data_IF_579321184559
#
_entry.id   IF_579321184559
#
_cell.length_a   1.000
_cell.length_b   1.000
_cell.length_c   1.000
_cell.angle_alpha   90.00
_cell.angle_beta   90.00
_cell.angle_gamma   90.00
#
_symmetry.space_group_name_H-M   'P 1'
#
loop_
_entity.id
_entity.type
_entity.pdbx_description
1 polymer ?
#
# COMPACT_ATOMS: atom_id res chain seq x y z
N UNK A 1 -13.06 35.83 -22.91
CA UNK A 1 -10.96 35.24 -22.71
C UNK A 1 -11.38 33.85 -22.46
N UNK A 2 -10.79 33.17 -23.42
CA UNK A 2 -10.63 31.85 -23.81
C UNK A 2 -9.34 30.96 -22.47
N UNK A 3 -10.34 30.07 -22.06
CA UNK A 3 -9.16 29.37 -21.27
C UNK A 3 -8.65 28.44 -22.15
N UNK A 4 -7.77 28.17 -22.06
CA UNK A 4 -6.68 26.92 -22.88
C UNK A 4 -6.75 25.97 -22.56
N UNK A 5 -7.49 25.03 -23.35
CA UNK A 5 -7.07 23.65 -23.06
C UNK A 5 -5.82 22.81 -23.40
N UNK A 6 -4.53 23.11 -22.46
CA UNK A 6 -3.49 22.55 -22.60
C UNK A 6 -2.81 22.39 -21.15
N UNK A 7 -2.99 21.55 -20.31
CA UNK A 7 -2.01 20.91 -19.40
C UNK A 7 -2.73 19.60 -18.33
N UNK A 8 -3.24 18.49 -19.62
CA UNK A 8 -3.71 17.07 -19.36
C UNK A 8 -2.22 16.23 -19.09
N UNK A 9 -1.85 16.75 -17.68
CA UNK A 9 -1.19 15.66 -16.89
C UNK A 9 -2.09 15.14 -16.15
N UNK A 10 -3.06 14.13 -16.22
CA UNK A 10 -3.69 13.26 -15.57
C UNK A 10 -3.73 12.18 -16.39
N UNK A 11 -2.15 10.97 -16.09
CA UNK A 11 -2.43 9.68 -15.73
C UNK A 11 -1.84 9.16 -14.63
N UNK A 12 -2.14 9.48 -13.50
CA UNK A 12 -2.23 9.15 -11.87
C UNK A 12 -3.19 8.14 -11.57
N UNK A 13 -4.44 8.24 -12.27
CA UNK A 13 -5.60 7.67 -11.45
C UNK A 13 -5.86 7.04 -12.43
N UNK A 14 -5.06 5.77 -12.18
CA UNK A 14 -5.64 4.60 -12.74
C UNK A 14 -6.95 3.75 -12.10
N UNK A 15 -7.21 2.78 -12.63
CA UNK A 15 -8.27 2.34 -12.14
C UNK A 15 -8.19 1.86 -11.05
N UNK A 16 -6.90 1.02 -10.20
CA UNK A 16 -6.99 0.50 -9.16
C UNK A 16 -6.69 1.67 -8.17
N UNK A 17 -6.92 2.80 -8.05
CA UNK A 17 -7.44 3.94 -7.10
C UNK A 17 -9.18 3.98 -6.79
N UNK A 18 -9.66 3.24 -7.47
CA UNK A 18 -11.11 2.86 -7.44
C UNK A 18 -11.28 1.68 -6.31
N UNK A 19 -10.60 0.92 -6.06
CA UNK A 19 -10.79 -0.28 -5.42
C UNK A 19 -10.23 0.21 -4.04
N UNK A 20 -8.99 1.06 -3.58
CA UNK A 20 -9.04 1.71 -2.32
C UNK A 20 -10.50 1.79 -2.00
N UNK A 21 -11.07 3.02 -2.51
CA UNK A 21 -12.13 3.62 -1.93
C UNK A 21 -13.21 2.89 -1.41
N UNK A 22 -13.68 2.01 -2.78
CA UNK A 22 -14.50 1.03 -2.20
C UNK A 22 -14.93 0.25 -1.23
N UNK A 23 -13.24 -0.28 -0.77
CA UNK A 23 -12.92 -1.17 0.42
C UNK A 23 -13.29 0.33 1.46
N UNK A 24 -12.78 1.38 1.83
CA UNK A 24 -12.95 2.38 2.29
C UNK A 24 -14.57 2.61 2.61
N UNK A 25 -15.25 2.50 1.80
CA UNK A 25 -16.90 2.67 1.81
C UNK A 25 -17.58 1.84 2.74
N UNK A 26 -16.90 0.70 1.87
CA UNK A 26 -17.91 -0.25 2.70
C UNK A 26 -17.46 -0.53 4.24
N UNK A 27 -16.14 -0.33 4.66
CA UNK A 27 -15.40 -0.54 5.80
C UNK A 27 -16.46 0.47 6.93
N UNK A 28 -16.78 2.24 6.34
CA UNK A 28 -17.02 3.06 6.89
C UNK A 28 -18.54 2.76 7.38
N UNK A 29 -18.98 2.29 6.19
CA UNK A 29 -20.75 1.56 6.52
C UNK A 29 -20.90 0.78 7.05
N UNK A 30 -20.05 -0.29 7.12
CA UNK A 30 -20.45 -1.22 7.71
C UNK A 30 -19.86 -1.32 9.53
N UNK A 31 -19.72 -0.13 9.85
CA UNK A 31 -19.46 0.22 11.34
C UNK A 31 -20.03 1.58 11.46
N UNK A 32 -20.83 2.07 10.61
CA UNK A 32 -21.56 3.51 11.12
C UNK A 32 -20.81 4.96 11.18
N UNK A 33 -19.48 4.77 11.02
CA UNK A 33 -18.43 6.08 11.48
C UNK A 33 -19.88 7.48 10.64
N UNK A 34 -19.31 8.01 11.43
CA UNK A 34 -19.47 9.37 11.27
C UNK A 34 -18.81 10.52 10.95
N UNK A 35 -17.78 10.56 11.47
CA UNK A 35 -16.03 11.49 11.53
C UNK A 35 -15.30 10.50 10.94
N UNK A 36 -14.70 10.69 9.38
CA UNK A 36 -13.83 9.87 9.36
C UNK A 36 -12.22 10.53 9.09
N UNK A 37 -11.35 10.57 9.49
CA UNK A 37 -10.11 11.07 9.36
C UNK A 37 -9.66 9.90 8.57
N UNK A 38 -8.76 11.18 7.35
CA UNK A 38 -8.40 10.49 6.45
C UNK A 38 -6.30 10.98 6.49
N UNK A 39 -5.48 10.06 6.62
CA UNK A 39 -4.11 10.26 6.77
C UNK A 39 -3.55 9.82 5.48
N UNK A 40 -2.21 11.01 4.93
CA UNK A 40 -1.01 10.53 3.92
C UNK A 40 -0.02 10.77 4.18
N UNK A 41 0.90 9.99 3.55
CA UNK A 41 2.27 9.97 3.43
C UNK A 41 2.53 11.74 2.76
N UNK A 42 3.69 12.12 3.18
CA UNK A 42 3.75 13.09 2.09
C UNK A 42 3.75 13.22 0.40
N UNK A 43 3.87 12.05 0.08
CA UNK A 43 4.02 11.47 -1.57
C UNK A 43 3.40 11.65 -1.88
N UNK A 44 1.83 11.26 -1.20
CA UNK A 44 0.44 10.89 -1.61
C UNK A 44 -0.16 12.52 -0.98
N UNK A 45 0.70 13.58 -1.16
CA UNK A 45 -0.46 14.72 -0.50
C UNK A 45 -1.10 15.63 -1.80
N UNK A 46 -0.61 15.25 -2.98
CA UNK A 46 -0.51 15.93 -4.59
C UNK A 46 -2.09 15.23 -4.52
N UNK A 47 -2.55 14.07 -4.29
CA UNK A 47 -3.69 12.90 -4.87
C UNK A 47 -4.63 12.97 -3.76
N UNK A 48 -4.30 13.30 -2.10
CA UNK A 48 -5.14 13.66 -1.44
C UNK A 48 -6.47 14.11 -1.10
N UNK A 49 -6.48 15.36 -2.44
CA UNK A 49 -8.16 16.34 -2.09
C UNK A 49 -8.74 15.49 -2.93
N UNK A 50 -8.60 14.71 -4.20
CA UNK A 50 -8.96 14.05 -4.79
C UNK A 50 -9.74 12.56 -4.12
N UNK A 51 -9.02 11.86 -3.69
CA UNK A 51 -9.27 10.96 -2.33
C UNK A 51 -10.43 11.60 -1.81
N UNK A 52 -10.15 12.36 -0.99
CA UNK A 52 -11.38 12.78 -0.17
C UNK A 52 -12.44 13.64 -0.69
N UNK A 53 -12.07 14.04 -1.45
CA UNK A 53 -13.37 14.47 -2.54
C UNK A 53 -14.56 13.74 -3.01
N UNK A 54 -14.28 12.67 -3.67
CA UNK A 54 -14.34 11.35 -4.25
C UNK A 54 -15.33 10.68 -2.64
N UNK A 55 -14.87 10.09 -1.62
CA UNK A 55 -15.11 9.75 -0.55
C UNK A 55 -16.39 10.36 0.16
N UNK A 56 -16.13 11.65 0.24
CA UNK A 56 -17.08 12.49 0.67
C UNK A 56 -18.79 12.81 -0.55
N UNK A 57 -18.30 11.94 -1.61
CA UNK A 57 -19.37 11.92 -3.03
C UNK A 57 -19.79 10.64 -1.97
N UNK A 58 -19.01 9.51 -2.10
CA UNK A 58 -19.65 8.17 -1.77
C UNK A 58 -20.28 8.00 -0.60
N UNK A 59 -19.76 8.75 0.25
CA UNK A 59 -20.38 8.80 2.39
C UNK A 59 -21.03 10.14 2.36
N UNK A 60 -21.73 10.69 2.05
CA UNK A 60 -22.65 11.52 2.14
C UNK A 60 -23.25 12.09 3.54
N UNK A 61 -23.18 10.46 4.07
CA UNK A 61 -23.94 10.52 5.38
C UNK A 61 -23.02 10.93 6.35
N UNK A 62 -21.39 11.19 6.08
CA UNK A 62 -20.19 10.96 6.70
C UNK A 62 -19.45 12.18 7.03
N UNK A 63 -18.89 13.23 8.00
CA UNK A 63 -17.37 13.76 7.73
C UNK A 63 -16.40 12.67 7.40
N UNK A 64 -16.08 13.35 6.02
CA UNK A 64 -14.78 13.04 5.48
C UNK A 64 -13.38 14.33 5.69
N UNK A 65 -12.41 14.35 6.09
CA UNK A 65 -11.45 15.10 6.47
C UNK A 65 -10.19 14.71 6.30
N UNK A 66 -9.20 15.45 6.59
CA UNK A 66 -7.73 15.00 5.97
C UNK A 66 -7.04 15.57 6.92
N UNK A 67 -6.30 15.09 7.82
CA UNK A 67 -5.58 15.38 8.45
C UNK A 67 -4.44 16.04 8.09
N UNK A 68 -4.26 17.51 9.29
CA UNK A 68 -3.25 18.49 8.87
C UNK A 68 -1.74 18.22 8.96
N UNK A 69 -1.67 17.02 9.90
CA UNK A 69 -0.19 16.68 10.67
C UNK A 69 0.07 15.66 10.14
N UNK A 70 0.25 15.89 8.61
CA UNK A 70 1.03 14.58 7.97
C UNK A 70 2.68 14.81 8.37
N UNK A 71 3.27 13.88 8.82
CA UNK A 71 4.87 13.78 9.09
C UNK A 71 5.25 14.70 10.47
N UNK A 72 5.07 14.23 11.74
CA UNK A 72 6.07 13.46 12.36
C UNK A 72 6.43 12.05 11.75
N UNK A 73 7.96 12.32 11.28
CA UNK A 73 7.83 11.24 10.38
C UNK A 73 8.15 10.12 11.52
N UNK A 74 7.78 8.52 10.52
CA UNK A 74 7.95 7.21 10.88
C UNK A 74 6.77 6.60 10.36
N UNK A 75 5.87 6.90 9.83
CA UNK A 75 4.95 6.14 9.16
C UNK A 75 3.50 5.48 10.82
N UNK A 76 3.92 6.19 11.31
CA UNK A 76 2.62 6.08 12.86
C UNK A 76 1.51 6.72 12.23
N UNK A 77 0.69 6.52 13.42
CA UNK A 77 -0.99 6.68 12.93
C UNK A 77 -1.14 8.24 13.67
N UNK A 78 -1.85 8.92 13.69
CA UNK A 78 -2.18 10.44 13.95
C UNK A 78 -3.66 10.30 14.67
N UNK A 79 -3.48 9.34 15.92
CA UNK A 79 -4.63 9.15 16.69
C UNK A 79 -4.98 10.42 17.43
N UNK A 80 -3.72 11.59 17.59
CA UNK A 80 -4.19 12.59 18.61
C UNK A 80 -4.65 13.40 18.00
N UNK A 81 -4.48 13.68 16.74
CA UNK A 81 -5.07 14.57 16.08
C UNK A 81 -6.36 14.58 15.45
N UNK A 82 -6.82 13.19 15.43
CA UNK A 82 -7.82 12.53 14.44
C UNK A 82 -8.96 12.75 15.83
N UNK A 83 -8.64 12.55 17.35
CA UNK A 83 -8.98 12.75 18.13
C UNK A 83 -9.81 14.29 18.73
N UNK A 84 -8.58 14.79 18.25
CA UNK A 84 -8.70 16.15 18.88
C UNK A 84 -9.90 16.46 17.93
N UNK A 85 -10.08 16.55 16.50
CA UNK A 85 -11.25 16.36 15.91
C UNK A 85 -12.28 15.37 15.89
N UNK A 86 -12.47 14.84 17.09
CA UNK A 86 -13.65 13.52 17.17
C UNK A 86 -14.21 12.82 16.00
N UNK A 87 -12.54 12.43 15.50
CA UNK A 87 -12.80 11.16 14.57
C UNK A 87 -13.75 9.68 15.10
N UNK A 88 -14.34 9.14 14.12
CA UNK A 88 -14.53 7.91 14.98
C UNK A 88 -13.76 6.82 14.46
N UNK A 89 -12.76 7.20 13.56
CA UNK A 89 -11.82 6.23 12.76
C UNK A 89 -11.15 6.78 11.86
N UNK A 90 -9.75 6.07 11.86
CA UNK A 90 -8.76 6.79 10.83
C UNK A 90 -8.48 5.94 9.47
N UNK A 91 -8.56 6.43 8.43
CA UNK A 91 -7.98 5.93 7.41
C UNK A 91 -6.30 6.26 6.42
N UNK A 92 -5.88 5.11 6.72
CA UNK A 92 -4.38 5.82 6.69
C UNK A 92 -3.78 5.09 5.42
N UNK A 93 -3.87 5.95 4.02
CA UNK A 93 -3.07 5.83 3.03
C UNK A 93 -1.42 5.31 3.06
N UNK A 94 -0.91 4.38 1.60
CA UNK A 94 0.03 4.33 1.68
C UNK A 94 0.71 3.64 3.06
N UNK A 95 2.69 3.38 2.50
CA UNK A 95 3.07 2.17 3.63
C UNK A 95 3.21 2.74 5.21
N UNK A 96 3.20 2.12 6.07
CA UNK A 96 3.33 2.48 7.68
C UNK A 96 3.98 1.39 8.04
N UNK A 97 4.66 1.76 8.79
CA UNK A 97 5.26 1.25 9.99
C UNK A 97 4.87 0.08 11.17
N UNK A 98 3.78 0.28 10.85
CA UNK A 98 2.11 -0.45 11.39
C UNK A 98 2.60 -0.48 13.09
N UNK A 99 2.92 0.47 13.64
CA UNK A 99 2.32 0.53 15.68
C UNK A 99 1.09 0.72 15.20
N UNK A 100 0.52 -0.60 15.40
CA UNK A 100 -0.48 -0.43 16.34
C UNK A 100 -0.96 0.18 17.41
N UNK A 101 -1.69 0.78 17.58
CA UNK A 101 -1.58 1.61 19.22
C UNK A 101 -2.37 2.85 19.68
N UNK A 102 -3.66 2.46 19.76
CA UNK A 102 -4.47 3.27 20.37
C UNK A 102 -5.95 3.21 20.34
N UNK A 103 -6.87 4.23 20.82
CA UNK A 103 -8.24 4.06 20.55
C UNK A 103 -9.23 4.30 19.60
N UNK A 104 -8.69 4.50 18.48
CA UNK A 104 -9.86 4.65 16.80
C UNK A 104 -9.28 3.42 16.41
N UNK A 105 -10.61 3.31 15.69
CA UNK A 105 -10.30 2.06 14.36
C UNK A 105 -9.81 2.70 13.74
N UNK A 106 -8.30 1.89 13.05
CA UNK A 106 -7.64 2.51 11.88
C UNK A 106 -7.79 1.24 10.81
N UNK A 107 -8.07 1.66 9.76
CA UNK A 107 -8.16 1.14 8.17
C UNK A 107 -6.65 0.88 7.43
N UNK A 108 -6.09 0.69 7.13
CA UNK A 108 -4.65 0.45 6.44
C UNK A 108 -4.92 0.50 5.07
N UNK A 109 -5.08 1.61 3.66
CA UNK A 109 -5.12 1.45 2.92
C UNK A 109 -3.52 1.36 1.62
N UNK A 110 -3.11 0.41 1.10
CA UNK A 110 -2.04 0.27 0.90
C UNK A 110 -2.53 0.12 -0.98
N UNK A 111 -1.92 1.26 -1.44
CA UNK A 111 -1.92 1.38 -3.19
C UNK A 111 -0.93 0.55 -3.72
N UNK A 112 -1.23 -0.35 -4.58
CA UNK A 112 -0.52 -0.93 -5.38
C UNK A 112 0.12 0.35 -6.55
N UNK A 113 -0.52 1.28 -6.46
CA UNK A 113 0.57 2.79 -7.33
C UNK A 113 1.39 3.19 -6.68
N UNK A 114 2.54 2.54 -6.12
CA UNK A 114 3.77 3.30 -5.65
C UNK A 114 4.51 2.12 -5.94
N UNK A 115 4.62 1.76 -7.48
CA UNK A 115 5.48 1.07 -8.21
C UNK A 115 6.02 1.73 -8.55
N UNK A 116 7.65 1.60 -7.98
CA UNK A 116 8.59 2.23 -9.02
C UNK A 116 8.85 1.42 -10.30
N UNK A 117 7.82 1.66 -11.11
CA UNK A 117 7.89 0.78 -12.38
C UNK A 117 9.47 0.23 -12.88
N UNK A 118 10.79 0.52 -12.81
CA UNK A 118 12.04 0.18 -13.35
C UNK A 118 12.64 -0.33 -12.33
N UNK A 119 12.20 -0.89 -10.63
CA UNK A 119 12.96 -1.50 -10.85
C UNK A 119 12.45 -2.83 -10.08
N UNK A 120 11.10 -3.52 -10.53
CA UNK A 120 10.56 -4.98 -9.71
C UNK A 120 11.18 -5.73 -11.05
N UNK A 121 10.96 -5.65 -12.03
CA UNK A 121 11.72 -6.77 -13.20
C UNK A 121 13.01 -6.77 -12.83
N UNK A 122 13.92 -5.61 -12.08
CA UNK A 122 15.02 -6.12 -11.86
C UNK A 122 15.53 -6.76 -10.32
N UNK A 123 14.70 -6.37 -9.42
CA UNK A 123 13.97 -6.92 -7.98
C UNK A 123 14.35 -8.51 -8.86
N UNK A 124 13.51 -9.15 -8.92
CA UNK A 124 12.98 -10.59 -9.57
C UNK A 124 14.16 -11.16 -10.11
N UNK A 125 15.42 -10.13 -11.05
CA UNK A 125 16.66 -10.40 -11.81
C UNK A 125 17.63 -10.53 -10.56
N UNK A 126 17.30 -9.61 -9.57
CA UNK A 126 18.48 -9.78 -8.13
C UNK A 126 18.34 -10.75 -7.61
N UNK A 127 17.03 -11.28 -7.00
CA UNK A 127 16.75 -12.42 -6.32
C UNK A 127 17.14 -13.57 -7.08
N UNK A 128 16.72 -13.89 -8.53
CA UNK A 128 17.08 -14.95 -9.12
C UNK A 128 18.58 -15.01 -8.83
N UNK A 129 19.57 -13.97 -9.55
CA UNK A 129 20.69 -14.40 -9.07
C UNK A 129 21.59 -14.41 -8.22
N UNK A 130 21.12 -13.96 -7.10
CA UNK A 130 21.41 -14.25 -5.83
C UNK A 130 21.22 -15.59 -5.13
N UNK A 131 19.76 -15.89 -5.49
CA UNK A 131 19.49 -17.19 -5.07
C UNK A 131 20.69 -17.89 -5.93
N UNK A 132 20.65 -18.49 -7.51
CA UNK A 132 22.04 -18.89 -8.02
C UNK A 132 23.09 -18.97 -7.36
N UNK A 133 23.75 -17.59 -6.89
CA UNK A 133 25.14 -17.18 -6.57
C UNK A 133 24.79 -18.44 -4.78
N UNK A 134 23.98 -17.90 -4.05
CA UNK A 134 23.98 -18.38 -2.42
C UNK A 134 23.44 -20.29 -2.30
N UNK A 135 22.61 -20.81 -3.07
CA UNK A 135 21.56 -21.52 -2.93
C UNK A 135 22.23 -22.82 -4.03
N UNK A 136 23.22 -22.57 -5.16
CA UNK A 136 23.27 -23.85 -5.79
C UNK A 136 24.25 -24.59 -5.50
N UNK A 137 25.23 -24.29 -4.44
CA UNK A 137 26.15 -25.39 -3.29
C UNK A 137 25.10 -26.21 -2.91
N UNK A 138 24.64 -25.67 -1.64
CA UNK A 138 23.72 -26.58 -0.92
C UNK A 138 22.33 -27.36 -1.44
N UNK A 139 21.87 -27.06 -2.72
CA UNK A 139 21.27 -27.43 -3.60
C UNK A 139 22.14 -28.75 -4.48
N UNK A 140 23.00 -28.20 -4.80
CA UNK A 140 23.78 -29.52 -5.95
C UNK A 140 24.31 -30.21 -4.77
N UNK A 141 24.73 -30.41 -3.43
CA UNK A 141 25.40 -30.92 -2.17
C UNK A 141 24.22 -32.00 -1.84
N UNK A 142 22.69 -31.85 -2.18
CA UNK A 142 21.92 -32.58 -1.49
C UNK A 142 21.48 -34.05 -2.59
N UNK A 143 21.42 -35.11 -1.51
CA UNK A 143 21.17 -36.36 -1.67
C UNK A 143 19.84 -36.43 -2.08
N UNK A 144 19.83 -37.44 -2.83
CA UNK A 144 17.77 -37.97 -3.45
C UNK A 144 17.57 -38.00 -2.13
N UNK A 145 17.83 -38.59 -1.13
CA UNK A 145 17.24 -39.59 0.21
C UNK A 145 16.94 -38.21 1.21
N UNK A 146 17.38 -37.37 0.97
CA UNK A 146 17.12 -35.89 2.49
C UNK A 146 15.40 -35.34 1.69
N UNK A 147 14.83 -35.69 0.99
CA UNK A 147 13.33 -35.16 0.79
C UNK A 147 13.35 -33.90 0.19
N UNK A 148 12.35 -32.89 -0.09
CA UNK A 148 12.20 -32.01 -0.55
C UNK A 148 12.89 -30.84 0.22
N UNK A 149 13.47 -29.64 -0.91
CA UNK A 149 14.09 -28.68 -0.08
C UNK A 149 12.56 -27.49 0.02
N UNK A 150 12.42 -26.99 1.24
CA UNK A 150 11.18 -26.00 0.68
C UNK A 150 11.63 -24.35 1.30
N UNK A 151 11.33 -23.35 0.32
CA UNK A 151 12.08 -22.45 0.33
C UNK A 151 10.86 -21.32 1.32
N UNK A 152 11.46 -20.69 1.98
CA UNK A 152 10.43 -19.58 2.44
C UNK A 152 10.89 -18.30 1.90
N UNK A 153 10.11 -17.49 1.28
CA UNK A 153 9.98 -16.31 0.77
C UNK A 153 9.74 -15.40 1.70
N UNK A 154 10.14 -14.62 2.33
CA UNK A 154 10.17 -13.85 3.16
C UNK A 154 10.01 -12.13 2.83
N UNK A 155 9.23 -11.12 2.23
CA UNK A 155 8.79 -9.80 1.42
C UNK A 155 8.29 -8.94 2.30
N UNK A 156 8.80 -7.96 1.95
CA UNK A 156 8.10 -6.58 2.55
C UNK A 156 6.66 -6.40 2.03
N UNK A 157 5.63 -5.89 2.15
CA UNK A 157 4.28 -5.85 2.14
C UNK A 157 4.35 -4.93 0.76
N UNK A 158 5.20 -4.36 0.20
CA UNK A 158 5.23 -3.35 -0.64
C UNK A 158 5.37 -4.46 -2.18
N UNK A 159 5.85 -5.84 -1.61
CA UNK A 159 5.71 -6.87 -2.92
C UNK A 159 4.72 -7.83 -2.41
N UNK A 160 3.68 -7.30 -2.25
CA UNK A 160 2.37 -8.45 -1.95
C UNK A 160 2.01 -8.74 -3.47
N UNK A 161 1.51 -7.67 -4.30
CA UNK A 161 1.24 -7.43 -5.42
C UNK A 161 2.55 -8.49 -6.70
N UNK A 162 3.64 -8.72 -6.05
CA UNK A 162 4.74 -9.18 -7.23
C UNK A 162 4.91 -10.17 -6.73
N UNK A 163 4.16 -10.92 -5.40
CA UNK A 163 5.24 -12.42 -5.29
C UNK A 163 5.53 -13.46 -5.95
N UNK A 164 4.10 -13.42 -6.74
CA UNK A 164 4.05 -14.64 -7.36
C UNK A 164 5.14 -14.19 -8.67
N UNK A 165 5.21 -13.10 -8.89
CA UNK A 165 6.54 -12.96 -10.00
C UNK A 165 7.89 -13.27 -9.25
N UNK A 166 8.17 -13.07 -8.23
CA UNK A 166 9.28 -13.51 -7.16
C UNK A 166 9.42 -14.95 -7.43
N UNK A 167 8.26 -15.86 -7.03
CA UNK A 167 8.18 -17.16 -6.59
C UNK A 167 8.75 -17.57 -8.13
N UNK A 168 7.88 -17.26 -9.04
CA UNK A 168 8.43 -17.94 -10.72
C UNK A 168 9.79 -17.62 -10.99
N UNK A 169 10.48 -16.49 -10.74
CA UNK A 169 11.74 -15.88 -11.38
C UNK A 169 12.80 -17.23 -10.16
N UNK A 170 12.28 -17.09 -8.55
CA UNK A 170 13.30 -18.20 -7.99
C UNK A 170 13.15 -19.42 -8.47
N UNK A 171 11.91 -20.18 -8.43
CA UNK A 171 11.16 -21.12 -9.15
C UNK A 171 12.16 -21.28 -10.57
N UNK A 172 12.22 -20.48 -11.57
CA UNK A 172 12.88 -20.49 -12.58
C UNK A 172 14.82 -20.44 -12.66
N UNK A 173 14.97 -20.34 -11.32
CA UNK A 173 16.62 -19.92 -11.12
C UNK A 173 17.21 -21.68 -10.23
N UNK A 174 16.53 -21.74 -9.64
CA UNK A 174 16.83 -22.76 -8.77
C UNK A 174 16.19 -24.54 -9.19
N UNK A 175 15.42 -24.79 -10.07
CA UNK A 175 15.11 -26.11 -11.14
C UNK A 175 16.06 -26.36 -12.10
#
# INVERSE_FOLDING_TARGET
MAWNEEASGSRLVGSESWESTSRVVDWVRQHGFQRVALQFPDSLLTIAPEIADRLRRLLPESLVFVLGDSSYGGGGVDEVGAQHYGADCIVRFGLSDQERGGALPVLFVFSSQIKVADTWASAADLVAGAAREHFSQSLAEKSAEEGPIGLLLLCDMSFHDSVDRLVDALWAALA
#
